data_IF_540745797473
#
_entry.id   IF_540745797473
#
_cell.length_a   1.000
_cell.length_b   1.000
_cell.length_c   1.000
_cell.angle_alpha   90.00
_cell.angle_beta   90.00
_cell.angle_gamma   90.00
#
_symmetry.space_group_name_H-M   'P 1'
#
loop_
_entity.id
_entity.type
_entity.pdbx_description
1 polymer ?
#
# COMPACT_ATOMS: atom_id res chain seq x y z
N UNK A 1 -49.47 33.68 -31.00
CA UNK A 1 -48.68 34.88 -31.84
C UNK A 1 -47.34 34.55 -31.80
N UNK A 2 -47.23 34.43 -33.10
CA UNK A 2 -45.69 34.57 -34.04
C UNK A 2 -44.57 34.26 -33.54
N UNK A 3 -43.86 32.99 -33.48
CA UNK A 3 -43.09 32.96 -34.76
C UNK A 3 -42.21 34.37 -35.13
N UNK A 4 -40.30 34.00 -34.51
CA UNK A 4 -39.55 34.21 -36.32
C UNK A 4 -38.44 33.57 -35.58
N UNK A 5 -38.62 32.21 -36.81
CA UNK A 5 -37.34 31.48 -37.80
C UNK A 5 -36.23 32.76 -37.88
N UNK A 6 -34.93 32.45 -36.96
CA UNK A 6 -34.10 32.47 -38.42
C UNK A 6 -32.67 31.87 -38.28
N UNK A 7 -32.89 31.13 -39.59
CA UNK A 7 -31.51 30.80 -39.53
C UNK A 7 -30.60 31.49 -40.18
N UNK A 8 -28.81 31.00 -39.52
CA UNK A 8 -27.93 31.71 -40.74
C UNK A 8 -27.08 30.62 -40.39
N UNK A 9 -27.22 29.76 -41.20
CA UNK A 9 -25.76 28.82 -42.17
C UNK A 9 -25.07 29.62 -42.74
N UNK A 10 -23.83 29.48 -42.72
CA UNK A 10 -22.19 29.69 -43.11
C UNK A 10 -21.06 28.89 -42.48
N UNK A 11 -20.81 28.09 -43.07
CA UNK A 11 -20.21 27.60 -44.17
C UNK A 11 -18.74 27.70 -43.77
N UNK A 12 -17.98 26.75 -43.78
CA UNK A 12 -16.75 26.36 -44.24
C UNK A 12 -15.52 27.21 -43.99
N UNK A 13 -14.54 26.40 -43.74
CA UNK A 13 -13.40 25.67 -44.44
C UNK A 13 -12.25 25.40 -43.43
N UNK A 14 -11.68 24.15 -43.66
CA UNK A 14 -10.37 23.26 -43.94
C UNK A 14 -9.49 23.71 -42.98
N UNK A 15 -8.60 23.20 -42.49
CA UNK A 15 -7.35 22.43 -42.96
C UNK A 15 -6.92 21.26 -42.32
N UNK A 16 -7.27 20.18 -43.48
CA UNK A 16 -5.98 19.15 -42.99
C UNK A 16 -4.89 19.59 -42.85
N UNK A 17 -4.27 19.41 -41.87
CA UNK A 17 -2.95 19.02 -41.60
C UNK A 17 -2.29 17.68 -40.70
N UNK A 18 -2.11 16.81 -42.02
CA UNK A 18 -1.04 15.52 -41.96
C UNK A 18 0.14 15.54 -41.45
N UNK A 19 0.53 14.23 -40.27
CA UNK A 19 1.50 13.95 -39.67
C UNK A 19 2.65 13.94 -40.83
N UNK A 20 3.45 15.03 -40.88
CA UNK A 20 4.97 14.84 -41.82
C UNK A 20 5.66 13.68 -41.51
N UNK A 21 5.41 12.26 -42.14
CA UNK A 21 6.65 11.27 -41.91
C UNK A 21 8.19 12.13 -42.44
N UNK A 22 9.37 12.07 -41.49
CA UNK A 22 10.16 11.97 -41.80
C UNK A 22 11.51 10.82 -41.72
N UNK A 23 11.74 10.55 -42.46
CA UNK A 23 12.07 9.44 -43.25
C UNK A 23 13.55 9.09 -42.87
N UNK A 24 14.09 7.81 -42.26
CA UNK A 24 15.44 6.95 -41.79
C UNK A 24 15.59 7.41 -43.48
N UNK A 25 17.48 7.52 -43.06
CA UNK A 25 18.18 7.55 -43.73
C UNK A 25 19.88 8.00 -42.46
N UNK A 26 20.67 7.01 -42.63
CA UNK A 26 22.10 7.06 -43.19
C UNK A 26 22.86 5.63 -42.39
N UNK A 27 22.74 4.80 -43.19
CA UNK A 27 23.70 3.61 -42.68
C UNK A 27 25.06 3.74 -43.52
N UNK A 28 26.33 3.61 -43.19
CA UNK A 28 27.31 3.31 -43.42
C UNK A 28 28.13 1.95 -42.68
N UNK A 29 27.97 1.25 -42.58
CA UNK A 29 28.61 -0.24 -42.21
C UNK A 29 29.87 -0.47 -43.35
N UNK A 30 30.48 -1.19 -43.49
CA UNK A 30 31.50 -1.54 -42.63
C UNK A 30 32.91 -1.72 -43.30
N UNK A 31 34.13 -1.21 -42.89
CA UNK A 31 35.42 -1.87 -43.54
C UNK A 31 35.87 -2.84 -42.45
N UNK A 32 36.43 -4.25 -42.53
CA UNK A 32 37.18 -4.71 -41.78
C UNK A 32 39.03 -4.49 -42.29
N UNK A 33 39.73 -5.30 -41.81
CA UNK A 33 40.72 -5.56 -41.75
C UNK A 33 41.51 -6.02 -40.27
N UNK A 34 41.69 -6.51 -39.89
CA UNK A 34 42.79 -8.24 -40.11
C UNK A 34 44.33 -7.09 -39.49
N UNK A 35 44.47 -8.31 -38.56
CA UNK A 35 45.98 -8.80 -38.30
C UNK A 35 46.45 -9.01 -37.03
N UNK A 36 46.36 -10.03 -36.79
CA UNK A 36 47.24 -10.80 -36.14
C UNK A 36 48.24 -10.95 -34.60
N UNK A 37 48.68 -11.55 -33.62
CA UNK A 37 49.85 -12.25 -33.21
C UNK A 37 49.93 -11.45 -32.03
N UNK A 38 49.22 -12.42 -31.16
CA UNK A 38 50.80 -12.96 -30.31
C UNK A 38 50.76 -13.24 -28.75
N UNK A 39 50.30 -14.40 -28.51
CA UNK A 39 51.03 -14.78 -27.28
C UNK A 39 50.70 -14.43 -25.70
N UNK A 40 49.79 -15.73 -24.86
CA UNK A 40 49.99 -16.63 -24.07
C UNK A 40 50.31 -16.14 -23.08
N UNK A 41 49.53 -16.95 -21.84
CA UNK A 41 50.22 -17.13 -20.01
C UNK A 41 49.78 -16.06 -19.27
N UNK A 42 48.67 -16.44 -18.17
CA UNK A 42 48.50 -15.82 -17.23
C UNK A 42 47.46 -15.48 -16.72
N UNK A 43 46.72 -17.13 -16.24
CA UNK A 43 45.99 -17.73 -15.23
C UNK A 43 46.27 -16.72 -13.95
N UNK A 44 45.50 -16.23 -13.56
CA UNK A 44 45.08 -15.71 -12.21
C UNK A 44 43.39 -15.81 -12.22
N UNK A 45 42.81 -16.74 -11.17
CA UNK A 45 41.25 -16.47 -11.10
C UNK A 45 40.91 -15.50 -9.78
N UNK A 46 40.64 -14.62 -9.67
CA UNK A 46 40.22 -13.80 -8.41
C UNK A 46 38.76 -13.51 -9.45
N UNK A 47 37.80 -14.59 -9.04
CA UNK A 47 36.15 -14.76 -9.02
C UNK A 47 36.02 -13.06 -8.45
N UNK A 48 35.29 -12.25 -8.58
CA UNK A 48 34.27 -11.62 -7.99
C UNK A 48 33.50 -12.12 -7.47
N UNK A 49 34.34 -11.99 -5.98
CA UNK A 49 33.73 -11.54 -4.56
C UNK A 49 32.79 -10.31 -4.47
N UNK A 50 32.51 -9.85 -5.20
CA UNK A 50 31.71 -8.74 -4.64
C UNK A 50 30.48 -8.17 -5.23
N UNK A 51 29.59 -9.17 -6.09
CA UNK A 51 28.60 -9.04 -6.71
C UNK A 51 27.24 -9.74 -5.80
N UNK A 52 27.73 -10.93 -4.50
CA UNK A 52 26.92 -11.35 -3.81
C UNK A 52 26.60 -10.38 -2.30
N UNK A 53 26.95 -9.91 -2.45
CA UNK A 53 26.80 -8.65 -1.16
C UNK A 53 25.89 -7.14 -1.61
N UNK A 54 25.58 -7.12 -2.94
CA UNK A 54 24.65 -6.32 -3.03
C UNK A 54 22.90 -7.09 -3.66
N UNK A 55 23.26 -8.19 -3.54
CA UNK A 55 21.54 -8.71 -3.64
C UNK A 55 21.19 -9.45 -2.37
N UNK A 56 21.92 -9.24 -1.07
CA UNK A 56 21.78 -9.44 0.14
C UNK A 56 20.84 -8.38 0.97
N UNK A 57 21.09 -7.01 0.51
CA UNK A 57 20.97 -5.76 1.29
C UNK A 57 19.61 -5.09 0.17
N UNK A 58 18.54 -5.20 -0.67
CA UNK A 58 17.46 -5.24 -1.37
C UNK A 58 16.43 -5.79 -0.72
N UNK A 59 16.52 -7.13 -0.71
CA UNK A 59 15.38 -8.16 -0.02
C UNK A 59 14.41 -7.65 1.27
N UNK A 60 14.61 -6.61 1.86
CA UNK A 60 14.13 -6.10 3.16
C UNK A 60 12.19 -5.48 2.87
N UNK A 61 12.63 -4.69 1.26
CA UNK A 61 11.44 -4.38 1.03
C UNK A 61 10.48 -4.62 -0.36
N UNK A 62 10.38 -5.42 -0.47
CA UNK A 62 10.08 -6.42 -1.52
C UNK A 62 9.11 -7.62 -1.39
N UNK A 63 8.58 -7.92 0.17
CA UNK A 63 8.19 -8.60 0.46
C UNK A 63 6.17 -8.39 1.37
N UNK A 64 5.56 -7.32 -0.13
CA UNK A 64 4.40 -6.91 0.11
C UNK A 64 3.55 -7.38 -0.47
N UNK A 65 2.31 -8.38 0.49
CA UNK A 65 1.48 -8.60 -0.73
C UNK A 65 0.36 -7.57 -0.36
N UNK A 66 -0.22 -7.42 -1.77
CA UNK A 66 -1.21 -6.53 -2.07
C UNK A 66 -2.40 -7.17 -2.69
N UNK A 67 -3.65 -6.53 -1.47
CA UNK A 67 -4.83 -7.27 -2.05
C UNK A 67 -5.87 -5.63 -2.80
N UNK A 68 -5.82 -5.53 -3.82
CA UNK A 68 -5.94 -4.75 -4.87
C UNK A 68 -7.58 -4.64 -4.23
N UNK A 69 -8.06 -3.46 -4.42
CA UNK A 69 -9.24 -2.91 -4.49
C UNK A 69 -10.69 -3.58 -5.58
N UNK A 70 -11.85 -4.51 -4.94
CA UNK A 70 -12.56 -4.84 -5.66
C UNK A 70 -11.81 -6.86 -5.77
N UNK A 71 -10.62 -7.20 -4.96
CA UNK A 71 -10.49 -8.48 -4.86
C UNK A 71 -11.26 -8.90 -3.74
N UNK A 72 -11.82 -10.03 -3.35
CA UNK A 72 -12.32 -10.86 -2.54
C UNK A 72 -11.68 -11.95 -2.15
N UNK A 73 -10.50 -12.08 -0.85
CA UNK A 73 -10.25 -13.24 -0.35
C UNK A 73 -11.25 -13.85 0.56
N UNK A 74 -11.33 -15.36 0.26
CA UNK A 74 -12.46 -16.39 1.44
C UNK A 74 -11.10 -17.19 1.82
N UNK A 75 -10.70 -17.11 3.50
CA UNK A 75 -9.98 -17.94 3.93
C UNK A 75 -8.85 -16.93 4.43
N UNK A 76 -7.88 -18.00 5.17
CA UNK A 76 -6.99 -17.12 6.40
C UNK A 76 -5.85 -16.65 5.17
N UNK A 77 -5.17 -16.03 5.77
CA UNK A 77 -4.31 -15.01 4.93
C UNK A 77 -3.04 -15.03 6.13
N UNK A 78 -1.77 -15.67 5.73
CA UNK A 78 -1.04 -15.92 6.42
C UNK A 78 0.61 -15.23 5.29
N UNK A 79 1.36 -14.57 6.30
CA UNK A 79 2.74 -13.83 5.16
C UNK A 79 3.70 -13.47 6.31
N UNK A 80 4.83 -14.06 6.03
CA UNK A 80 5.60 -13.51 6.77
C UNK A 80 6.89 -11.85 6.42
N UNK A 81 6.06 -11.10 5.44
CA UNK A 81 6.27 -10.13 5.10
C UNK A 81 5.04 -8.71 5.46
N UNK A 82 4.92 -8.06 4.86
CA UNK A 82 3.83 -7.03 4.92
C UNK A 82 2.91 -7.26 4.08
N UNK A 83 1.63 -6.99 4.37
CA UNK A 83 0.03 -6.53 4.00
C UNK A 83 0.13 -6.29 3.69
N UNK A 84 -0.58 -5.47 2.06
CA UNK A 84 -1.66 -4.18 2.09
C UNK A 84 -3.00 -4.58 1.50
N UNK A 85 -4.31 -4.60 2.73
CA UNK A 85 -4.93 -4.75 1.89
C UNK A 85 -6.22 -3.76 1.87
N UNK A 86 -6.92 -3.64 0.18
CA UNK A 86 -7.41 -2.23 -0.09
C UNK A 86 -9.12 -3.07 -0.66
N UNK A 87 -9.15 -4.84 -0.46
CA UNK A 87 -10.48 -5.26 -0.72
C UNK A 87 -10.70 -5.74 0.10
N UNK A 88 -11.95 -6.89 0.32
CA UNK A 88 -12.44 -7.58 0.98
C UNK A 88 -11.40 -9.27 1.40
N UNK A 89 -11.43 -8.39 2.95
CA UNK A 89 -10.90 -10.70 3.42
C UNK A 89 -11.98 -10.99 4.17
N UNK A 90 -12.31 -12.46 3.93
CA UNK A 90 -13.10 -12.97 4.71
C UNK A 90 -12.66 -14.21 5.71
N UNK A 91 -11.30 -13.74 6.56
CA UNK A 91 -11.00 -14.88 7.26
C UNK A 91 -9.58 -14.19 7.43
N UNK A 92 -8.97 -14.73 9.11
CA UNK A 92 -8.27 -14.43 10.07
C UNK A 92 -6.98 -13.35 9.12
N UNK A 93 -6.15 -12.73 9.22
CA UNK A 93 -4.72 -12.67 8.79
C UNK A 93 -3.67 -11.99 9.60
N UNK A 94 -2.86 -13.00 9.57
CA UNK A 94 -1.47 -13.30 9.78
C UNK A 94 -0.58 -12.59 9.74
N UNK A 95 0.37 -11.62 10.16
CA UNK A 95 1.64 -10.76 9.71
C UNK A 95 2.55 -10.61 10.19
N UNK A 96 4.01 -11.13 10.20
CA UNK A 96 4.91 -10.83 11.29
C UNK A 96 5.36 -9.58 11.01
N UNK A 97 5.36 -8.75 9.67
CA UNK A 97 5.81 -7.39 9.62
C UNK A 97 4.40 -6.24 9.72
N UNK A 98 4.47 -5.82 9.30
CA UNK A 98 3.22 -4.48 8.65
C UNK A 98 2.29 -5.12 8.05
N UNK A 99 1.08 -4.54 8.60
CA UNK A 99 -0.32 -4.64 8.28
C UNK A 99 -0.87 -3.04 7.69
N UNK A 100 -1.30 -2.89 6.20
CA UNK A 100 -2.26 -2.14 5.90
C UNK A 100 -3.41 -2.19 5.45
N UNK A 101 -5.01 -1.94 6.15
CA UNK A 101 -5.71 -2.41 5.86
C UNK A 101 -6.76 -0.69 5.60
N UNK A 102 -7.26 -0.64 4.21
CA UNK A 102 -7.65 0.55 3.54
C UNK A 102 -9.09 -0.39 2.98
N UNK A 103 -9.61 -1.03 2.99
CA UNK A 103 -10.92 -2.18 2.58
C UNK A 103 -11.31 -3.17 3.79
N UNK A 104 -12.54 -3.94 3.61
CA UNK A 104 -13.03 -4.89 4.71
C UNK A 104 -12.45 -5.70 5.13
N UNK A 105 -12.75 -5.94 6.24
CA UNK A 105 -11.82 -7.39 6.96
C UNK A 105 -12.78 -7.70 7.91
N UNK A 106 -13.01 -9.25 7.56
CA UNK A 106 -14.12 -9.96 8.60
C UNK A 106 -13.30 -11.01 8.86
N UNK A 107 -13.13 -10.74 9.87
CA UNK A 107 -11.91 -11.97 11.05
C UNK A 107 -11.14 -11.24 11.82
N UNK A 108 -10.34 -11.81 12.27
CA UNK A 108 -9.18 -12.00 13.30
C UNK A 108 -7.91 -10.86 12.75
N UNK A 109 -7.09 -10.23 13.31
CA UNK A 109 -5.96 -9.51 12.52
C UNK A 109 -4.72 -9.28 13.36
N UNK A 110 -3.92 -10.42 13.14
CA UNK A 110 -2.45 -10.59 13.69
C UNK A 110 -1.11 -9.63 13.50
N UNK A 111 -0.65 -8.57 13.52
CA UNK A 111 0.72 -8.12 13.17
C UNK A 111 1.25 -7.55 14.17
N UNK A 112 2.48 -7.42 13.34
CA UNK A 112 3.81 -6.76 14.44
C UNK A 112 3.32 -5.08 14.67
N UNK A 113 3.11 -4.74 13.43
CA UNK A 113 2.54 -3.26 12.85
C UNK A 113 0.93 -2.90 13.10
N UNK A 114 0.27 -2.22 12.68
CA UNK A 114 -1.21 -2.61 12.46
C UNK A 114 -1.54 -0.78 11.66
N UNK A 115 -1.75 -1.04 10.32
CA UNK A 115 -2.26 0.53 10.21
C UNK A 115 -3.36 0.49 9.26
N UNK A 116 -4.21 0.70 9.98
CA UNK A 116 -6.11 0.83 9.54
C UNK A 116 -6.11 2.33 8.75
N UNK A 117 -6.66 2.07 7.64
CA UNK A 117 -7.51 3.76 6.93
C UNK A 117 -8.50 3.45 6.42
N UNK A 118 -9.19 3.97 6.44
CA UNK A 118 -10.77 3.95 6.20
C UNK A 118 -11.50 3.10 5.58
N UNK A 119 -10.95 1.70 6.49
CA UNK A 119 -11.58 0.54 6.58
C UNK A 119 -12.20 0.02 7.58
N UNK A 120 -13.05 -1.15 7.08
CA UNK A 120 -13.68 -2.04 8.23
C UNK A 120 -13.61 -2.98 8.77
N UNK A 121 -13.45 -2.97 9.60
CA UNK A 121 -13.13 -4.63 10.19
C UNK A 121 -14.15 -5.03 11.13
N UNK A 122 -14.29 -6.05 11.06
CA UNK A 122 -15.05 -7.09 11.97
C UNK A 122 -14.06 -8.16 12.62
N UNK A 123 -14.32 -7.94 13.83
CA UNK A 123 -13.17 -9.11 14.42
C UNK A 123 -11.83 -8.16 15.41
N UNK A 124 -11.04 -9.56 16.01
CA UNK A 124 -9.89 -9.07 17.09
C UNK A 124 -8.94 -8.24 16.49
N UNK A 125 -8.16 -7.39 16.41
CA UNK A 125 -7.41 -6.79 16.43
C UNK A 125 -5.88 -6.68 17.05
N UNK A 126 -5.10 -7.82 16.77
CA UNK A 126 -4.44 -7.63 17.62
C UNK A 126 -2.93 -7.47 17.11
N UNK A 127 -2.04 -6.48 17.81
CA UNK A 127 -1.10 -5.68 17.53
C UNK A 127 0.22 -5.85 18.28
N UNK A 128 1.57 -6.55 18.17
CA UNK A 128 2.62 -6.57 18.77
C UNK A 128 3.27 -5.43 19.17
N UNK A 129 3.06 -4.48 18.23
CA UNK A 129 3.61 -3.00 18.37
C UNK A 129 2.71 -2.29 18.16
N UNK A 130 3.09 -1.19 17.08
CA UNK A 130 2.06 0.06 17.63
C UNK A 130 1.05 -0.29 16.48
N UNK A 131 0.00 0.49 16.86
CA UNK A 131 -1.66 0.42 16.03
C UNK A 131 -1.69 1.48 15.77
N UNK A 132 -2.34 1.87 15.14
CA UNK A 132 -2.79 3.10 13.84
C UNK A 132 -4.21 3.24 12.77
N UNK A 133 -4.97 4.05 14.42
CA UNK A 133 -6.20 3.59 13.18
C UNK A 133 -6.96 4.87 12.99
N UNK A 134 -6.91 5.10 11.99
CA UNK A 134 -6.95 6.50 11.01
C UNK A 134 -8.28 6.70 11.36
N UNK A 135 -8.71 8.18 10.51
CA UNK A 135 -10.27 8.54 10.31
C UNK A 135 -11.12 8.07 9.56
N UNK A 136 -12.22 7.78 9.49
CA UNK A 136 -12.83 6.46 8.75
C UNK A 136 -12.80 5.49 8.52
N UNK A 137 -12.24 4.84 9.60
CA UNK A 137 -12.14 3.35 10.18
C UNK A 137 -13.53 3.20 10.92
N UNK A 138 -13.42 2.02 10.60
CA UNK A 138 -14.53 1.43 11.95
C UNK A 138 -14.12 0.09 12.58
N UNK A 139 -14.09 -0.02 13.46
CA UNK A 139 -13.41 -1.50 14.11
C UNK A 139 -14.94 -2.20 15.17
N UNK A 140 -15.06 -3.42 14.87
CA UNK A 140 -16.18 -3.80 15.98
C UNK A 140 -15.81 -5.23 16.05
N UNK A 141 -15.11 -5.22 17.26
CA UNK A 141 -13.97 -6.04 18.48
C UNK A 141 -13.25 -5.88 19.03
N UNK A 142 -12.31 -6.63 19.65
CA UNK A 142 -11.63 -6.08 20.72
C UNK A 142 -10.24 -5.87 20.23
N UNK A 143 -9.59 -4.67 20.41
CA UNK A 143 -8.21 -4.29 20.49
C UNK A 143 -7.06 -4.79 21.61
N UNK A 144 -6.38 -5.24 20.81
CA UNK A 144 -4.88 -5.57 21.81
C UNK A 144 -3.53 -4.93 21.19
N UNK A 145 -2.89 -4.10 22.14
CA UNK A 145 -1.55 -3.98 21.44
C UNK A 145 -0.26 -3.25 22.53
N UNK A 146 0.49 -2.67 21.88
CA UNK A 146 1.62 -1.73 23.02
C UNK A 146 1.04 -0.65 23.17
N UNK A 147 0.83 -0.03 21.76
CA UNK A 147 0.94 1.31 22.02
C UNK A 147 -0.30 1.97 20.60
N UNK A 148 -1.13 2.48 21.04
CA UNK A 148 -2.29 2.57 20.05
C UNK A 148 -2.35 4.15 19.73
N UNK A 149 -2.94 4.78 18.13
CA UNK A 149 -3.08 5.90 18.21
C UNK A 149 -4.59 5.61 17.42
N UNK A 150 -5.79 6.35 17.82
CA UNK A 150 -6.96 5.85 17.44
C UNK A 150 -7.53 7.72 17.04
N UNK A 151 -8.29 7.52 15.84
CA UNK A 151 -8.82 8.56 15.31
C UNK A 151 -9.96 8.13 14.63
N UNK A 152 -10.69 6.52 14.27
CA UNK A 152 -11.71 6.07 13.79
C UNK A 152 -12.38 5.87 14.63
N UNK A 153 -13.62 5.16 14.72
CA UNK A 153 -14.51 4.52 15.43
C UNK A 153 -13.82 2.85 15.79
N UNK A 154 -14.33 2.61 17.23
CA UNK A 154 -14.18 1.24 17.74
C UNK A 154 -15.29 1.12 18.68
N UNK A 155 -15.55 -0.18 18.68
CA UNK A 155 -17.02 -0.74 19.44
C UNK A 155 -15.92 -2.23 19.89
N UNK A 156 -16.19 -2.25 20.95
CA UNK A 156 -15.29 -3.09 21.80
C UNK A 156 -14.27 -2.87 23.12
N UNK A 157 -13.88 -3.64 23.48
CA UNK A 157 -12.56 -3.34 24.65
C UNK A 157 -10.99 -2.90 24.09
N UNK A 158 -10.68 -2.36 24.41
CA UNK A 158 -9.32 -1.88 24.20
C UNK A 158 -8.50 -1.73 25.46
N UNK A 159 -7.67 -2.96 25.05
CA UNK A 159 -6.31 -4.16 25.99
C UNK A 159 -5.23 -3.05 25.52
N UNK A 160 -4.45 -2.20 25.69
CA UNK A 160 -3.09 -1.41 25.48
C UNK A 160 -1.89 -1.60 26.88
N UNK A 161 -0.92 -2.54 26.41
CA UNK A 161 -0.25 -2.45 27.40
C UNK A 161 0.05 -1.11 28.08
N UNK A 162 0.91 -0.36 26.84
CA UNK A 162 1.18 1.42 27.20
C UNK A 162 0.75 2.26 26.84
N UNK A 163 1.14 3.43 25.95
CA UNK A 163 -0.04 4.47 25.77
C UNK A 163 -1.03 4.73 24.53
N UNK A 164 -2.38 4.56 25.28
CA UNK A 164 -3.13 4.81 23.90
C UNK A 164 -3.55 6.70 24.22
N UNK A 165 -3.27 6.92 22.28
CA UNK A 165 -3.58 8.43 22.11
C UNK A 165 -5.12 8.55 21.47
N UNK A 166 -5.81 9.20 21.68
CA UNK A 166 -7.17 8.82 21.52
C UNK A 166 -7.61 10.52 20.49
N UNK A 167 -7.43 10.44 19.33
CA UNK A 167 -7.52 12.11 18.66
C UNK A 167 -9.05 12.70 18.42
N UNK A 168 -8.91 13.70 18.03
CA UNK A 168 -10.51 14.43 18.10
C UNK A 168 -11.55 13.91 17.37
N UNK A 169 -11.13 13.20 16.47
CA UNK A 169 -12.34 12.04 15.65
C UNK A 169 -12.26 11.04 16.06
N UNK A 170 -11.68 10.31 17.13
CA UNK A 170 -12.02 9.35 17.42
C UNK A 170 -13.74 9.29 18.72
N UNK A 171 -14.46 7.82 17.92
CA UNK A 171 -15.42 7.77 18.82
C UNK A 171 -15.42 6.21 18.84
N UNK A 172 -15.06 6.13 20.72
CA UNK A 172 -14.89 4.78 21.45
C UNK A 172 -15.80 4.66 21.95
N UNK A 173 -16.87 2.76 21.79
CA UNK A 173 -17.76 2.55 22.55
C UNK A 173 -17.45 1.14 23.48
N UNK A 174 -16.56 1.32 24.34
CA UNK A 174 -16.76 0.59 25.49
C UNK A 174 -15.41 0.74 26.31
N UNK A 175 -14.66 -0.31 26.56
CA UNK A 175 -13.78 0.28 27.92
C UNK A 175 -12.36 0.17 27.01
N UNK A 176 -11.64 0.82 28.31
CA UNK A 176 -10.03 1.19 27.63
C UNK A 176 -9.28 1.06 28.56
N UNK A 177 -8.59 -0.04 28.61
CA UNK A 177 -7.49 -0.23 29.63
C UNK A 177 -5.93 0.14 29.17
N UNK A 178 -5.85 0.23 29.90
CA UNK A 178 -3.85 1.45 29.45
C UNK A 178 -3.30 1.23 30.60
N UNK A 179 -2.14 2.06 30.52
CA UNK A 179 -1.01 2.25 31.33
C UNK A 179 -1.09 3.76 31.34
N UNK A 180 -1.29 4.39 29.91
CA UNK A 180 -1.42 5.66 30.04
C UNK A 180 -2.16 6.06 28.87
N UNK A 181 -3.21 7.26 29.18
CA UNK A 181 -4.38 7.23 28.21
C UNK A 181 -4.05 9.01 27.66
N UNK A 182 -3.96 9.70 26.18
CA UNK A 182 -4.16 10.96 26.72
C UNK A 182 -5.16 10.91 25.27
N UNK A 183 -6.19 12.08 25.61
CA UNK A 183 -7.61 12.41 24.69
C UNK A 183 -7.58 13.61 24.47
N UNK A 184 -7.54 13.76 22.93
CA UNK A 184 -7.57 15.08 22.28
C UNK A 184 -9.02 15.74 22.14
N UNK A 185 -8.67 16.79 22.07
CA UNK A 185 -10.04 17.90 22.20
C UNK A 185 -11.34 17.01 20.98
N UNK A 186 -12.73 16.73 21.38
CA UNK A 186 -13.55 16.43 20.07
C UNK A 186 -13.81 15.05 20.40
N UNK A 187 -12.98 13.99 20.88
CA UNK A 187 -12.81 12.75 21.12
C UNK A 187 -14.40 12.42 22.11
N UNK A 188 -14.83 11.61 21.69
CA UNK A 188 -16.06 10.42 22.53
C UNK A 188 -15.74 9.46 22.73
N UNK A 189 -16.54 9.05 24.26
CA UNK A 189 -15.74 8.21 24.51
C UNK A 189 -17.28 7.90 25.39
N UNK A 190 -17.75 6.47 24.61
CA UNK A 190 -19.37 5.79 25.24
C UNK A 190 -19.12 4.68 26.19
#
# INVERSE_FOLDING_TARGET
FKELKKDISGAADRSDEKPKKMQADNIPGPAAAEDETGKQAGNTQVENMSDVTKEAMNQEESDVTVIAAGAVVNGDLESTGSIAVYGTVNGSINCQKKLIAGGSVDGDIHAAEIFINKANVDGNVISEGNLKIGSGSVIVGDVYGQTAVIAGAVKGEIDIKGTVIIDNTAVIRGNIKSRSVQINNGAVIE
#
